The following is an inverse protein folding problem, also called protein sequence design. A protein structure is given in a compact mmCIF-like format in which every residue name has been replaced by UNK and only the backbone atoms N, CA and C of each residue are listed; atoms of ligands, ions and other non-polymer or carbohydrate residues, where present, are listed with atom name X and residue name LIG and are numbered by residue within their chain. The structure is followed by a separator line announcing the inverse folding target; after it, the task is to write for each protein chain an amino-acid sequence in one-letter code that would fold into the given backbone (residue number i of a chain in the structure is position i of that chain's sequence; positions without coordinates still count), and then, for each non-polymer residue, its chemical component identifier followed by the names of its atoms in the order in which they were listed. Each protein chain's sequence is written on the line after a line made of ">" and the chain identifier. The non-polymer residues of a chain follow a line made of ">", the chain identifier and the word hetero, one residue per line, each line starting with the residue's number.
data_IF_416114716589
#
_entry.id   IF_416114716589
#
_cell.length_a   1.000
_cell.length_b   1.000
_cell.length_c   1.000
_cell.angle_alpha   90.00
_cell.angle_beta   90.00
_cell.angle_gamma   90.00
#
_symmetry.space_group_name_H-M   'P 1'
#
loop_
_entity.id
_entity.type
_entity.pdbx_description
1 polymer ?
#
# COMPACT_ATOMS: atom_id res chain seq x y z
N UNK A 1 -2.76 -13.91 6.16
CA UNK A 1 -4.02 -13.12 4.67
C UNK A 1 -2.90 -11.89 4.22
N UNK A 2 -2.58 -12.22 3.08
CA UNK A 2 -1.54 -10.52 2.79
C UNK A 2 -2.45 -9.04 3.19
N UNK A 3 -1.24 -8.35 3.45
CA UNK A 3 -1.77 -6.72 3.95
C UNK A 3 -1.72 -5.97 2.75
N UNK A 4 -2.39 -4.92 2.40
CA UNK A 4 -2.24 -3.97 1.54
C UNK A 4 -2.24 -2.81 2.16
N UNK A 5 -1.73 -1.70 1.81
CA UNK A 5 -1.89 -0.42 2.25
C UNK A 5 -2.99 0.62 1.69
N UNK A 6 -3.80 0.83 2.18
CA UNK A 6 -4.99 2.17 1.74
C UNK A 6 -4.51 3.45 2.25
N UNK A 7 -4.75 3.87 1.24
CA UNK A 7 -5.13 6.06 1.30
C UNK A 7 -5.97 6.25 2.02
N UNK A 8 -6.00 6.73 3.32
CA UNK A 8 -7.63 7.42 3.47
C UNK A 8 -8.13 8.58 3.41
N UNK A 9 -7.41 9.21 2.56
CA UNK A 9 -7.56 10.45 1.78
C UNK A 9 -8.56 9.94 0.81
N UNK A 10 -8.07 9.20 0.22
CA UNK A 10 -8.80 8.71 -1.49
C UNK A 10 -9.22 7.30 -1.60
N UNK A 11 -9.21 6.58 -0.60
CA UNK A 11 -9.56 5.27 -0.59
C UNK A 11 -8.96 4.19 -1.52
N UNK A 12 -7.68 5.22 -1.96
CA UNK A 12 -6.76 3.99 -3.35
C UNK A 12 -6.02 3.28 -2.35
N UNK A 13 -5.50 2.32 -2.84
CA UNK A 13 -4.26 1.34 -2.40
C UNK A 13 -3.10 1.39 -3.09
N UNK A 14 -1.81 1.33 -2.40
CA UNK A 14 -0.64 1.48 -2.58
C UNK A 14 -0.06 0.37 -3.66
N UNK A 15 0.04 0.43 -4.75
CA UNK A 15 0.41 -0.95 -5.78
C UNK A 15 1.12 -0.25 -6.77
N UNK A 16 2.14 -1.42 -7.38
CA UNK A 16 2.95 -1.16 -8.31
C UNK A 16 1.98 -1.23 -9.53
N UNK A 17 2.14 0.54 -10.75
CA UNK A 17 1.86 -0.06 -11.70
C UNK A 17 2.77 0.11 -12.26
N UNK A 18 2.99 -0.97 -13.50
CA UNK A 18 4.48 -1.20 -13.83
C UNK A 18 4.76 -0.40 -15.16
N UNK A 19 4.26 1.15 -14.69
CA UNK A 19 5.08 1.85 -16.31
C UNK A 19 6.16 2.46 -15.11
N UNK A 20 7.54 2.22 -15.42
CA UNK A 20 8.66 2.75 -15.10
C UNK A 20 8.96 2.39 -13.68
N UNK A 21 8.39 1.61 -12.93
CA UNK A 21 9.31 0.99 -11.69
C UNK A 21 8.48 2.24 -10.50
N UNK A 22 7.91 2.85 -11.05
CA UNK A 22 7.61 3.86 -9.84
C UNK A 22 5.49 3.21 -9.08
N UNK A 23 5.77 3.64 -7.96
CA UNK A 23 4.51 3.10 -6.93
C UNK A 23 3.67 3.92 -7.06
N UNK A 24 2.52 3.65 -7.84
CA UNK A 24 1.21 4.39 -8.17
C UNK A 24 0.13 3.83 -7.41
N UNK A 25 -0.76 5.07 -6.81
CA UNK A 25 -2.01 4.64 -6.55
C UNK A 25 -3.28 3.94 -7.03
N UNK A 26 -3.52 2.58 -6.98
CA UNK A 26 -4.11 2.05 -7.21
C UNK A 26 -5.64 1.87 -6.57
N UNK A 27 -7.07 2.04 -7.44
CA UNK A 27 -8.12 1.63 -6.94
C UNK A 27 -8.89 -0.29 -6.60
N UNK A 28 -8.02 -1.06 -6.91
CA UNK A 28 -8.51 -2.25 -6.51
C UNK A 28 -6.93 -3.24 -5.59
N UNK A 29 -7.58 -3.57 -5.03
CA UNK A 29 -6.64 -4.66 -4.08
C UNK A 29 -6.17 -5.61 -4.84
N UNK A 30 -6.48 -5.85 -6.27
CA UNK A 30 -5.57 -7.21 -7.32
C UNK A 30 -4.76 -6.65 -7.16
N UNK A 31 -4.87 -5.09 -8.01
CA UNK A 31 -3.25 -4.85 -8.17
C UNK A 31 -2.56 -3.86 -7.11
N UNK A 32 -2.86 -4.30 -5.75
CA UNK A 32 -2.04 -3.35 -5.07
C UNK A 32 -0.97 -4.26 -4.12
N UNK A 33 -0.30 -3.70 -3.73
CA UNK A 33 1.19 -4.30 -3.20
C UNK A 33 0.77 -5.32 -1.54
N UNK A 34 1.18 -6.63 -1.44
CA UNK A 34 0.62 -7.45 -1.01
C UNK A 34 2.14 -7.76 0.05
N UNK A 35 1.58 -7.45 1.53
CA UNK A 35 2.65 -7.42 2.35
C UNK A 35 2.52 -8.76 3.12
N UNK A 36 3.85 -9.29 3.60
CA UNK A 36 3.19 -10.74 3.90
C UNK A 36 2.49 -10.45 5.79
N UNK A 37 3.09 -9.27 6.40
CA UNK A 37 2.84 -8.64 7.92
C UNK A 37 2.87 -7.12 7.68
N UNK A 38 2.09 -6.95 9.17
CA UNK A 38 1.92 -5.65 9.09
C UNK A 38 3.48 -4.61 9.24
N UNK A 39 4.45 -5.60 9.83
CA UNK A 39 5.14 -5.08 9.79
C UNK A 39 6.39 -4.90 8.93
N UNK A 40 6.11 -5.35 7.99
CA UNK A 40 7.08 -5.14 6.22
C UNK A 40 6.24 -4.59 5.50
N UNK A 41 4.92 -3.81 6.00
CA UNK A 41 4.15 -3.07 5.27
C UNK A 41 4.24 -1.53 6.03
N UNK A 42 5.07 -1.53 6.60
CA UNK A 42 5.24 -0.02 8.02
C UNK A 42 6.97 0.03 7.07
N UNK A 43 7.41 -0.98 7.00
CA UNK A 43 8.74 -0.52 7.06
C UNK A 43 8.75 -0.61 5.40
N UNK A 44 8.13 -0.65 4.43
CA UNK A 44 8.26 0.09 3.38
C UNK A 44 7.37 1.26 2.83
N UNK A 45 6.57 1.67 3.40
CA UNK A 45 5.88 3.04 4.02
C UNK A 45 7.21 3.93 4.17
N UNK A 46 7.83 3.53 5.42
CA UNK A 46 8.55 4.19 5.90
C UNK A 46 10.19 4.64 4.82
N UNK A 47 10.31 3.45 3.86
CA UNK A 47 11.33 3.62 2.90
C UNK A 47 10.37 4.69 1.75
N UNK A 48 9.01 4.88 1.60
CA UNK A 48 8.69 5.35 0.73
C UNK A 48 8.35 6.88 1.06
N UNK A 49 8.87 7.13 2.07
CA UNK A 49 8.79 8.72 2.94
C UNK A 49 7.70 9.29 3.04
N UNK A 50 6.46 8.39 2.83
CA UNK A 50 5.32 8.26 3.34
C UNK A 50 4.93 8.65 5.27
N UNK A 51 5.96 8.35 5.72
CA UNK A 51 6.05 8.46 7.17
C UNK A 51 4.93 9.65 8.11
N UNK A 52 5.32 10.65 7.49
CA UNK A 52 4.55 11.86 7.82
C UNK A 52 3.77 12.78 7.24
N UNK A 53 3.55 12.20 5.97
CA UNK A 53 2.18 13.29 5.50
C UNK A 53 1.16 12.26 5.15
N UNK A 54 0.70 11.26 4.88
CA UNK A 54 -0.59 11.55 5.04
C UNK A 54 -1.60 9.86 5.50
N UNK A 55 -2.62 9.84 5.87
CA UNK A 55 -3.00 8.93 6.84
C UNK A 55 -3.43 7.32 5.85
N UNK A 56 -3.15 6.76 6.46
CA UNK A 56 -2.69 5.69 5.83
C UNK A 56 -2.87 4.39 6.74
N UNK A 57 -3.96 3.63 6.39
CA UNK A 57 -4.97 2.28 6.66
C UNK A 57 -4.05 0.76 6.40
N UNK A 58 -3.88 0.18 7.21
CA UNK A 58 -3.57 -1.49 6.81
C UNK A 58 -4.63 -2.44 6.57
N UNK A 59 -5.08 -2.68 5.31
CA UNK A 59 -6.22 -3.45 5.45
C UNK A 59 -5.68 -4.82 4.86
N UNK A 60 -6.07 -5.94 5.88
CA UNK A 60 -5.94 -7.28 6.05
C UNK A 60 -6.78 -7.70 4.45
N UNK A 61 -6.40 -8.26 3.51
CA UNK A 61 -6.88 -9.00 2.48
C UNK A 61 -7.28 -10.54 2.72
N UNK A 62 -8.38 -11.31 2.61
CA UNK A 62 -8.49 -12.45 2.45
C UNK A 62 -8.15 -12.97 0.86
N UNK A 63 -7.48 -13.37 0.33
CA UNK A 63 -7.38 -13.74 -0.79
C UNK A 63 -8.55 -15.21 -0.96
#
# INVERSE_FOLDING_TARGET
>A
MPIVIKHVGDGRYLGKASVRGEWVAVKDTRYARKYKSIASAKAALSLMGYANTKEVEFVEVAE
#
